data_IF_986332768024
#
_entry.id   IF_986332768024
#
_cell.length_a   1.000
_cell.length_b   1.000
_cell.length_c   1.000
_cell.angle_alpha   90.00
_cell.angle_beta   90.00
_cell.angle_gamma   90.00
#
_symmetry.space_group_name_H-M   'P 1'
#
loop_
_entity.id
_entity.type
_entity.pdbx_description
1 polymer ?
#
# COMPACT_ATOMS: atom_id res chain seq x y z
N UNK A 1 -10.07 11.46 1.46
CA UNK A 1 -9.02 11.30 0.55
C UNK A 1 -7.89 10.84 -0.24
N UNK A 2 -6.97 9.59 0.12
CA UNK A 2 -5.76 9.49 -0.12
C UNK A 2 -5.49 9.46 -1.52
N UNK A 3 -4.96 10.16 -2.04
CA UNK A 3 -4.46 9.96 -3.75
C UNK A 3 -3.17 9.42 -3.36
N UNK A 4 -2.74 9.01 -4.13
CA UNK A 4 -1.60 7.98 -5.04
C UNK A 4 -0.75 8.56 -5.54
N UNK A 5 0.29 9.39 -4.80
CA UNK A 5 1.44 10.45 -5.16
C UNK A 5 2.30 9.18 -5.76
N UNK A 6 3.00 8.88 -6.50
CA UNK A 6 4.44 8.68 -7.24
C UNK A 6 5.57 9.05 -6.72
N UNK A 7 6.50 9.31 -5.68
CA UNK A 7 7.81 9.78 -5.38
C UNK A 7 8.34 8.92 -5.48
N UNK A 8 8.55 9.24 -7.07
CA UNK A 8 9.75 8.54 -8.02
C UNK A 8 10.95 9.40 -7.76
N UNK A 9 11.89 9.01 -6.75
CA UNK A 9 12.93 9.59 -6.32
C UNK A 9 14.01 10.67 -7.69
N UNK A 10 13.51 10.34 -8.63
CA UNK A 10 13.79 11.64 -9.66
C UNK A 10 13.39 12.93 -9.24
N UNK A 11 12.67 13.28 -8.08
CA UNK A 11 11.91 14.60 -7.97
C UNK A 11 12.97 15.22 -6.48
N UNK A 12 13.52 16.38 -6.41
CA UNK A 12 14.20 17.04 -5.40
C UNK A 12 13.45 17.42 -4.30
N UNK A 13 14.08 17.32 -3.14
CA UNK A 13 12.90 17.81 -1.53
C UNK A 13 12.09 18.80 -2.15
N UNK A 14 12.30 20.14 -2.97
CA UNK A 14 11.31 21.07 -3.47
C UNK A 14 10.11 20.26 -3.76
N UNK A 15 10.09 19.46 -4.43
CA UNK A 15 8.79 18.99 -5.52
C UNK A 15 7.97 18.61 -4.30
N UNK A 16 8.76 17.64 -2.89
CA UNK A 16 7.81 17.00 -2.25
C UNK A 16 6.89 18.26 -0.96
N UNK A 17 7.91 19.23 -0.86
CA UNK A 17 7.32 20.35 -0.60
C UNK A 17 5.85 21.19 -0.46
N UNK A 18 6.16 21.02 -1.86
CA UNK A 18 5.32 21.83 -2.82
C UNK A 18 4.30 20.96 -2.91
N UNK A 19 4.08 19.87 -3.00
CA UNK A 19 2.89 18.80 -2.85
C UNK A 19 2.47 18.94 -1.60
N UNK A 20 3.06 18.76 -0.01
CA UNK A 20 2.64 19.15 0.98
C UNK A 20 1.94 20.38 1.13
N UNK A 21 2.23 21.59 0.42
CA UNK A 21 1.90 22.72 0.66
C UNK A 21 0.94 22.97 -0.28
N UNK A 22 0.60 22.17 -1.33
CA UNK A 22 -0.72 22.14 -2.11
C UNK A 22 -1.83 21.66 -1.84
N UNK A 23 -1.79 20.56 -1.18
CA UNK A 23 -2.58 19.15 -0.57
C UNK A 23 -3.77 19.91 0.32
N UNK A 24 -4.75 19.36 0.36
CA UNK A 24 -5.40 19.91 1.66
C UNK A 24 -5.24 19.41 3.12
N UNK A 25 -5.91 19.83 3.70
CA UNK A 25 -4.99 19.74 5.54
C UNK A 25 -5.13 18.06 5.98
N UNK A 26 -6.06 17.87 5.68
CA UNK A 26 -6.31 16.27 5.65
C UNK A 26 -6.06 14.87 4.91
N UNK A 27 -5.39 15.76 3.58
CA UNK A 27 -4.74 15.01 2.56
C UNK A 27 -3.92 14.09 2.97
N UNK A 28 -3.83 12.98 2.61
CA UNK A 28 -2.61 11.97 3.19
C UNK A 28 -2.16 11.62 1.52
N UNK A 29 -0.82 11.20 1.74
CA UNK A 29 0.02 10.44 0.65
C UNK A 29 0.65 9.48 0.91
N UNK A 30 0.34 8.28 -0.21
CA UNK A 30 1.06 7.25 0.24
C UNK A 30 2.22 6.86 -0.71
N UNK A 31 3.48 7.18 -0.21
CA UNK A 31 4.68 7.17 -1.02
C UNK A 31 4.86 5.62 -1.92
N UNK A 32 5.33 5.06 -3.11
CA UNK A 32 6.06 4.27 -2.98
C UNK A 32 7.42 4.12 -3.43
N UNK A 33 8.20 3.48 -2.65
CA UNK A 33 9.27 3.13 -2.71
C UNK A 33 9.89 2.87 -4.07
N UNK A 34 11.00 3.57 -4.26
CA UNK A 34 11.72 3.33 -5.62
C UNK A 34 12.05 2.20 -6.19
N UNK A 35 12.04 1.87 -7.62
CA UNK A 35 12.34 0.61 -8.34
C UNK A 35 14.13 0.25 -7.86
N UNK A 36 14.60 1.46 -7.50
CA UNK A 36 16.12 0.94 -7.24
C UNK A 36 16.17 -0.19 -5.50
N UNK A 37 15.78 0.85 -5.01
CA UNK A 37 15.15 0.16 -3.84
C UNK A 37 14.98 -1.78 -3.68
N UNK A 38 13.19 -2.06 -4.98
CA UNK A 38 12.95 -2.94 -4.98
C UNK A 38 13.33 -3.53 -5.83
N UNK A 39 13.74 -3.21 -6.81
CA UNK A 39 13.71 -4.13 -8.10
C UNK A 39 15.34 -4.14 -8.54
N UNK A 40 16.08 -3.16 -8.35
CA UNK A 40 17.15 -2.65 -8.35
C UNK A 40 18.50 -3.72 -7.31
N UNK A 41 18.35 -3.28 -6.29
CA UNK A 41 18.89 -3.68 -5.12
C UNK A 41 18.21 -4.73 -4.48
N UNK A 42 16.75 -5.07 -4.81
CA UNK A 42 16.09 -6.16 -4.27
C UNK A 42 16.24 -6.52 -2.82
N UNK A 43 16.28 -4.98 -2.33
CA UNK A 43 16.26 -4.92 -0.63
C UNK A 43 17.75 -5.04 0.45
N UNK A 44 18.68 -5.77 -1.09
CA UNK A 44 19.97 -5.81 -0.18
C UNK A 44 20.65 -4.65 -0.47
N UNK A 45 21.70 -4.42 1.13
CA UNK A 45 22.75 -3.12 1.48
C UNK A 45 21.84 -2.01 1.68
N UNK A 46 20.73 -2.08 1.39
CA UNK A 46 19.03 -0.76 1.40
C UNK A 46 19.44 0.02 2.32
N UNK A 47 20.65 0.42 3.88
CA UNK A 47 20.26 0.98 4.75
C UNK A 47 19.95 2.78 4.38
N UNK A 48 21.45 2.89 3.41
CA UNK A 48 21.33 4.40 3.24
C UNK A 48 20.50 4.93 2.36
N UNK A 49 19.94 3.56 1.36
CA UNK A 49 18.71 3.75 0.52
C UNK A 49 17.20 4.40 1.17
N UNK A 50 17.02 3.61 2.46
CA UNK A 50 15.72 3.88 3.21
C UNK A 50 16.16 5.22 4.39
N UNK A 51 17.34 5.73 4.63
CA UNK A 51 17.38 6.72 5.16
C UNK A 51 17.13 7.79 4.21
N UNK A 52 17.80 7.68 2.88
CA UNK A 52 17.48 8.93 1.94
C UNK A 52 15.73 8.89 1.32
N UNK A 53 14.84 7.74 1.38
CA UNK A 53 13.78 7.75 1.24
C UNK A 53 13.28 8.45 2.66
N UNK A 54 13.39 8.29 3.58
CA UNK A 54 12.84 8.61 5.42
C UNK A 54 13.02 9.81 4.62
N UNK A 55 14.51 10.54 4.67
CA UNK A 55 14.42 11.84 4.97
C UNK A 55 13.93 12.84 3.77
N UNK A 56 13.75 12.29 2.64
CA UNK A 56 12.72 13.09 1.80
C UNK A 56 11.06 12.78 2.13
N UNK A 57 10.80 11.81 2.38
CA UNK A 57 9.06 11.80 2.89
C UNK A 57 9.02 12.15 4.12
N UNK A 58 9.83 12.58 4.95
CA UNK A 58 9.38 13.49 6.37
C UNK A 58 9.18 14.59 5.78
N UNK A 59 9.83 15.18 4.78
CA UNK A 59 8.72 16.76 4.44
C UNK A 59 7.83 16.95 4.28
N UNK A 60 6.56 15.63 4.39
CA UNK A 60 5.08 15.71 3.86
C UNK A 60 5.00 16.23 5.12
N UNK A 61 5.56 15.31 6.19
CA UNK A 61 5.07 15.88 7.68
C UNK A 61 4.01 15.14 8.31
N UNK A 62 2.59 15.45 8.69
CA UNK A 62 1.43 15.21 9.22
C UNK A 62 0.68 14.66 7.60
N UNK A 63 1.12 15.15 6.47
CA UNK A 63 0.21 14.37 5.58
C UNK A 63 0.59 13.04 5.11
N UNK A 64 1.90 13.01 5.44
CA UNK A 64 2.69 11.23 5.25
C UNK A 64 2.02 10.27 5.64
N UNK A 65 1.15 9.16 4.77
CA UNK A 65 0.88 8.16 4.89
C UNK A 65 2.15 7.23 5.02
N UNK A 66 1.33 5.77 3.77
CA UNK A 66 1.94 4.73 3.84
C UNK A 66 3.19 4.41 2.88
N UNK A 67 3.58 3.86 3.27
CA UNK A 67 5.03 3.75 2.47
C UNK A 67 5.27 2.65 1.78
N UNK A 68 4.93 2.45 0.53
CA UNK A 68 4.26 1.07 -0.30
C UNK A 68 6.25 0.34 -1.03
N UNK A 69 6.24 -0.59 -0.81
CA UNK A 69 7.34 -1.47 -1.12
C UNK A 69 7.04 -2.86 -2.05
N UNK A 70 6.51 -2.52 -3.43
CA UNK A 70 6.37 -3.31 -4.23
C UNK A 70 7.28 -4.19 -4.67
N UNK A 71 7.28 -5.15 -4.64
CA UNK A 71 8.51 -6.10 -5.31
C UNK A 71 8.46 -6.63 -6.35
N UNK A 72 9.46 -6.67 -7.09
CA UNK A 72 9.21 -7.36 -8.51
C UNK A 72 8.80 -8.58 -8.68
N UNK A 73 7.95 -9.29 -10.06
CA UNK A 73 6.84 -10.04 -10.00
C UNK A 73 7.97 -11.24 -10.00
N UNK A 74 7.55 -12.70 -10.06
CA UNK A 74 8.56 -13.99 -10.35
C UNK A 74 9.88 -14.09 -9.73
N UNK A 75 10.10 -12.36 -8.25
CA UNK A 75 11.14 -12.74 -7.55
C UNK A 75 10.33 -13.91 -6.49
N UNK A 76 11.09 -14.94 -6.88
CA UNK A 76 10.93 -15.56 -5.07
C UNK A 76 11.11 -15.37 -3.81
N UNK A 77 10.49 -15.87 -2.27
CA UNK A 77 10.59 -15.19 -1.81
C UNK A 77 12.05 -15.71 -1.39
N UNK A 78 13.07 -14.72 -0.59
CA UNK A 78 13.61 -14.46 0.73
C UNK A 78 13.54 -14.29 1.73
N UNK A 79 13.11 -15.01 3.03
CA UNK A 79 12.54 -14.41 4.14
C UNK A 79 14.11 -13.76 5.01
N UNK A 80 15.11 -14.52 5.08
CA UNK A 80 16.09 -14.09 5.74
C UNK A 80 16.66 -12.74 4.94
N UNK A 81 16.48 -12.14 3.73
CA UNK A 81 16.79 -10.93 3.12
C UNK A 81 15.68 -10.25 3.46
N UNK A 82 14.32 -10.32 3.67
CA UNK A 82 13.20 -9.52 3.69
C UNK A 82 13.13 -8.94 5.99
N UNK A 83 13.99 -10.30 5.97
CA UNK A 83 13.88 -9.97 8.23
C UNK A 83 15.27 -8.80 7.98
N UNK A 84 16.13 -9.13 7.56
CA UNK A 84 17.41 -8.05 7.43
C UNK A 84 17.19 -6.77 7.04
N UNK A 85 16.24 -6.77 5.83
CA UNK A 85 15.74 -5.30 5.42
C UNK A 85 15.04 -4.36 6.48
N UNK A 86 14.08 -5.30 6.98
CA UNK A 86 13.29 -5.00 8.24
C UNK A 86 13.62 -4.57 9.39
N UNK A 87 15.07 -4.66 9.46
CA UNK A 87 15.90 -3.88 10.60
C UNK A 87 16.28 -3.01 9.72
N UNK A 88 16.04 -2.33 9.11
CA UNK A 88 16.59 -0.95 8.90
C UNK A 88 15.48 0.02 8.66
N UNK A 89 13.80 -0.59 8.88
CA UNK A 89 12.91 0.48 9.01
C UNK A 89 12.35 0.68 10.39
N UNK A 90 12.20 2.00 11.25
CA UNK A 90 12.41 2.10 12.19
C UNK A 90 11.00 1.84 12.88
N UNK A 91 10.59 0.92 13.59
CA UNK A 91 9.13 0.82 14.36
C UNK A 91 8.51 1.72 14.61
N UNK A 92 8.64 3.13 15.54
CA UNK A 92 7.85 4.17 15.46
C UNK A 92 7.81 4.84 14.38
N UNK A 93 8.33 4.49 13.10
CA UNK A 93 8.25 5.25 11.35
C UNK A 93 6.92 5.25 11.07
N UNK A 94 6.41 5.95 10.13
CA UNK A 94 5.58 5.99 8.87
C UNK A 94 5.10 4.28 8.91
N UNK A 95 3.76 4.11 8.27
CA UNK A 95 3.19 2.85 8.21
C UNK A 95 3.62 2.09 6.75
N UNK A 96 4.68 1.15 6.91
CA UNK A 96 5.24 0.29 5.73
C UNK A 96 4.52 -1.27 5.32
N UNK A 97 4.36 -1.05 3.95
CA UNK A 97 3.60 -1.67 3.32
C UNK A 97 4.23 -2.56 2.58
N UNK A 98 4.34 -4.01 2.63
CA UNK A 98 4.98 -4.40 1.40
C UNK A 98 3.73 -4.95 0.52
N UNK A 99 4.26 -5.42 -1.31
CA UNK A 99 3.60 -5.41 -2.10
C UNK A 99 3.81 -6.41 -2.46
N UNK A 100 3.58 -8.29 -2.76
CA UNK A 100 4.44 -9.14 -3.16
C UNK A 100 3.75 -9.64 -4.56
N UNK A 101 4.63 -9.63 -5.66
CA UNK A 101 3.99 -10.51 -7.00
C UNK A 101 4.61 -11.94 -7.12
N UNK A 102 5.12 -12.44 -5.94
CA UNK A 102 5.44 -13.96 -6.64
C UNK A 102 4.59 -14.80 -5.25
N UNK A 103 3.57 -15.64 -5.48
CA UNK A 103 2.84 -16.26 -4.58
C UNK A 103 3.98 -17.31 -3.02
N UNK A 104 5.20 -17.36 -3.38
CA UNK A 104 5.97 -17.86 -2.64
C UNK A 104 6.39 -16.65 -1.48
N UNK A 105 6.15 -15.68 -1.61
CA UNK A 105 5.95 -14.53 -0.33
C UNK A 105 4.80 -14.69 0.81
N UNK A 106 4.09 -15.37 0.42
CA UNK A 106 2.66 -15.41 1.56
C UNK A 106 2.93 -16.68 2.37
N UNK A 107 3.81 -17.52 2.40
CA UNK A 107 4.02 -18.32 3.36
C UNK A 107 3.91 -17.89 4.91
N UNK A 108 4.12 -18.75 5.62
CA UNK A 108 4.10 -18.26 7.32
C UNK A 108 5.18 -17.50 7.76
N UNK A 109 6.16 -17.69 7.13
CA UNK A 109 7.52 -16.99 7.88
C UNK A 109 7.90 -16.14 7.43
N UNK A 110 7.40 -15.48 5.97
CA UNK A 110 7.23 -14.18 6.24
C UNK A 110 6.40 -13.24 6.72
N UNK A 111 5.24 -13.70 6.51
CA UNK A 111 3.87 -13.04 7.65
C UNK A 111 4.50 -13.28 9.11
N UNK A 112 4.60 -13.77 9.55
CA UNK A 112 5.68 -13.43 10.66
C UNK A 112 6.70 -12.42 11.23
N UNK A 113 7.75 -12.29 9.67
CA UNK A 113 8.74 -10.84 9.79
C UNK A 113 7.78 -9.95 9.93
N UNK A 114 6.58 -9.96 8.86
CA UNK A 114 5.79 -8.51 9.06
C UNK A 114 5.06 -7.81 10.12
N UNK A 115 4.47 -9.26 10.88
CA UNK A 115 3.79 -9.52 12.22
C UNK A 115 4.79 -8.66 13.26
N UNK A 116 6.04 -9.31 13.56
CA UNK A 116 6.98 -9.03 14.33
C UNK A 116 7.30 -7.96 14.34
N UNK A 117 7.61 -7.31 13.17
CA UNK A 117 8.31 -5.66 12.84
C UNK A 117 6.94 -4.91 12.60
N UNK A 118 5.55 -5.10 12.84
CA UNK A 118 4.63 -4.23 13.07
C UNK A 118 4.29 -3.64 10.90
N UNK A 119 5.12 -4.49 10.22
CA UNK A 119 5.03 -4.37 9.13
C UNK A 119 3.43 -4.46 7.95
N UNK A 120 3.20 -4.23 7.27
CA UNK A 120 2.00 -4.84 6.36
C UNK A 120 1.74 -5.17 5.51
N UNK A 121 0.75 -5.61 4.97
CA UNK A 121 1.02 -6.72 3.84
C UNK A 121 0.10 -5.77 2.61
N UNK A 122 0.48 -5.79 1.57
CA UNK A 122 -0.35 -4.94 0.83
C UNK A 122 -1.67 -6.03 0.09
N UNK A 123 -2.46 -6.36 0.25
CA UNK A 123 -3.50 -7.39 -0.15
C UNK A 123 -4.18 -6.76 -1.40
N UNK A 124 -3.83 -7.69 -2.64
CA UNK A 124 -4.28 -7.43 -3.80
C UNK A 124 -5.17 -8.19 -4.68
N UNK A 125 -5.30 -8.08 -5.88
CA UNK A 125 -5.87 -9.15 -6.57
C UNK A 125 -4.87 -9.28 -8.14
N UNK A 126 -3.87 -8.73 -7.98
CA UNK A 126 -2.93 -8.93 -9.54
C UNK A 126 -3.21 -10.64 -9.38
N UNK A 127 -3.45 -10.86 -10.60
CA UNK A 127 -4.02 -12.13 -11.38
C UNK A 127 -3.50 -13.56 -10.91
N UNK A 128 -1.82 -13.27 -11.40
CA UNK A 128 -0.87 -14.21 -10.83
C UNK A 128 -0.84 -14.27 -9.40
N UNK A 129 -1.38 -13.80 -8.76
CA UNK A 129 -0.49 -13.72 -7.09
C UNK A 129 -2.08 -13.37 -6.24
N UNK A 130 -2.63 -14.57 -5.91
CA UNK A 130 -3.60 -14.53 -4.70
C UNK A 130 -3.16 -14.17 -3.46
N UNK A 131 -3.29 -12.81 -2.81
CA UNK A 131 -2.75 -12.26 -1.47
C UNK A 131 -3.95 -12.93 -0.41
N UNK A 132 -2.99 -13.22 0.84
CA UNK A 132 -4.09 -13.69 1.52
C UNK A 132 -4.89 -12.39 2.46
N UNK A 133 -5.95 -12.62 2.93
CA UNK A 133 -6.43 -11.29 3.45
C UNK A 133 -6.82 -11.07 4.78
N UNK A 134 -5.06 -11.15 5.37
CA UNK A 134 -4.55 -11.03 6.76
C UNK A 134 -3.71 -9.39 7.31
N UNK A 135 -4.46 -9.39 8.02
CA UNK A 135 -3.38 -7.84 8.41
C UNK A 135 -2.23 -8.41 9.63
N UNK A 136 -1.48 -8.12 9.24
CA UNK A 136 0.06 -8.66 9.52
C UNK A 136 0.72 -7.01 10.52
N UNK A 137 -0.08 -5.74 10.68
CA UNK A 137 0.51 -4.46 11.24
C UNK A 137 -0.87 -4.00 11.77
N UNK A 138 -0.27 -2.49 11.90
CA UNK A 138 -1.56 -1.32 12.24
C UNK A 138 -2.44 -0.95 11.23
N UNK A 139 -2.16 -1.14 10.34
CA UNK A 139 -2.86 -0.69 9.03
C UNK A 139 -3.45 -1.59 7.83
N UNK A 140 -4.59 -1.66 7.33
CA UNK A 140 -5.19 -2.50 6.25
C UNK A 140 -4.64 -1.60 5.20
N UNK A 141 -4.39 -2.24 4.03
CA UNK A 141 -3.59 -1.74 2.85
C UNK A 141 -4.23 -2.59 1.58
N UNK A 142 -5.21 -2.27 0.63
CA UNK A 142 -5.68 -2.53 -0.61
C UNK A 142 -5.27 -2.42 -1.89
N UNK A 143 -4.72 -3.06 -2.59
CA UNK A 143 -4.53 -2.56 -4.49
C UNK A 143 -5.56 -2.73 -5.19
N UNK A 144 -6.52 -2.64 -5.51
CA UNK A 144 -6.94 -3.10 -6.81
C UNK A 144 -6.42 -3.26 -8.06
N UNK A 145 -6.08 -4.22 -8.72
CA UNK A 145 -5.84 -4.15 -10.11
C UNK A 145 -6.52 -4.12 -11.16
N UNK A 146 -7.40 -4.92 -11.01
CA UNK A 146 -8.45 -4.79 -12.32
C UNK A 146 -8.77 -5.95 -12.13
N UNK A 147 -10.42 -6.51 -12.00
CA UNK A 147 -11.14 -7.59 -11.89
C UNK A 147 -10.83 -8.96 -12.72
N UNK A 148 -10.86 -8.42 -14.15
CA UNK A 148 -10.26 -9.89 -15.04
C UNK A 148 -8.77 -9.43 -15.88
N UNK A 149 -8.70 -8.36 -15.87
CA UNK A 149 -6.63 -8.24 -16.55
C UNK A 149 -6.13 -7.43 -15.38
N UNK A 150 -4.72 -7.58 -15.39
CA UNK A 150 -4.05 -5.94 -14.61
C UNK A 150 -4.34 -4.52 -15.69
N UNK A 151 -4.39 -3.87 -14.51
CA UNK A 151 -5.12 -2.46 -15.04
C UNK A 151 -6.51 -2.32 -15.67
N UNK A 152 -7.19 -3.17 -15.98
CA UNK A 152 -8.02 -3.12 -17.08
C UNK A 152 -9.32 -3.07 -16.15
N UNK A 153 -10.36 -3.09 -16.73
CA UNK A 153 -11.94 -3.54 -16.54
C UNK A 153 -12.59 -2.40 -15.11
N UNK A 154 -13.43 -2.57 -15.37
CA UNK A 154 -14.48 -2.09 -14.10
C UNK A 154 -15.09 -2.91 -13.37
N UNK A 155 -15.10 -2.94 -11.93
CA UNK A 155 -15.48 -3.75 -10.70
C UNK A 155 -17.20 -3.23 -10.75
N UNK A 156 -17.67 -4.52 -10.87
CA UNK A 156 -19.23 -4.46 -10.19
C UNK A 156 -19.24 -4.85 -9.18
N UNK A 157 -20.73 -4.47 -8.67
CA UNK A 157 -21.42 -4.15 -7.15
C UNK A 157 -20.76 -5.84 -6.41
N UNK A 158 -21.45 -6.74 -7.10
CA UNK A 158 -21.24 -7.98 -6.38
C UNK A 158 -19.42 -8.26 -6.43
N UNK A 159 -18.92 -7.94 -7.03
CA UNK A 159 -17.15 -8.00 -6.57
C UNK A 159 -16.59 -6.85 -5.59
N UNK A 160 -17.00 -5.52 -5.32
CA UNK A 160 -16.78 -5.04 -4.60
C UNK A 160 -17.48 -5.49 -2.85
N UNK A 161 -18.65 -6.07 -2.89
CA UNK A 161 -19.32 -6.35 -1.93
C UNK A 161 -18.33 -6.90 -1.15
N UNK A 162 -17.67 -8.23 -1.11
CA UNK A 162 -16.95 -8.76 -0.52
C UNK A 162 -15.82 -8.27 -0.39
N UNK A 163 -15.16 -7.35 -0.57
CA UNK A 163 -14.44 -6.20 0.27
C UNK A 163 -14.88 -4.84 1.11
N UNK A 164 -16.33 -4.47 0.89
CA UNK A 164 -17.22 -4.30 1.95
C UNK A 164 -17.36 -4.40 3.08
N UNK A 165 -17.69 -5.51 3.40
CA UNK A 165 -18.14 -6.28 4.55
C UNK A 165 -16.57 -6.14 5.21
N UNK A 166 -15.17 -6.87 4.58
CA UNK A 166 -13.73 -7.07 5.13
C UNK A 166 -13.55 -5.96 5.23
N UNK A 167 -13.67 -4.75 4.58
CA UNK A 167 -13.29 -3.59 5.46
C UNK A 167 -13.30 -2.78 6.50
N UNK A 168 -14.91 -2.99 6.66
CA UNK A 168 -15.45 -2.68 7.94
C UNK A 168 -15.30 -3.60 9.13
N UNK A 169 -14.87 -4.77 8.97
CA UNK A 169 -14.33 -5.91 9.75
C UNK A 169 -12.79 -5.09 10.36
N UNK A 170 -12.46 -4.48 9.22
CA UNK A 170 -11.15 -4.25 9.36
C UNK A 170 -10.60 -2.83 10.18
N UNK A 171 -11.70 -1.90 10.41
CA UNK A 171 -11.76 -0.48 10.84
C UNK A 171 -11.71 -0.92 12.15
N UNK A 172 -12.31 -1.86 12.86
CA UNK A 172 -12.28 -2.39 14.11
C UNK A 172 -11.24 -3.17 15.02
N UNK A 173 -10.41 -3.27 13.84
CA UNK A 173 -9.18 -3.80 14.30
C UNK A 173 -8.12 -3.27 13.91
N UNK A 174 -7.75 -2.16 13.18
CA UNK A 174 -6.72 -0.96 12.45
C UNK A 174 -6.70 0.01 13.23
N UNK A 175 -5.49 0.84 12.68
CA UNK A 175 -5.65 2.30 12.78
C UNK A 175 -6.36 2.63 11.95
N UNK A 176 -6.36 2.46 10.69
CA UNK A 176 -6.68 2.63 8.85
C UNK A 176 -6.70 1.69 7.79
N UNK A 177 -7.78 2.08 7.22
CA UNK A 177 -7.62 1.40 6.14
C UNK A 177 -7.41 2.18 5.31
N UNK A 178 -6.52 1.98 3.85
CA UNK A 178 -6.15 2.12 2.80
C UNK A 178 -6.41 1.53 1.64
N UNK A 179 -6.95 2.15 0.63
CA UNK A 179 -7.62 1.20 -0.36
C UNK A 179 -7.27 2.31 -1.87
N UNK A 180 -6.69 1.80 -2.64
CA UNK A 180 -6.15 2.52 -3.90
C UNK A 180 -6.69 1.20 -4.99
N UNK A 181 -7.20 1.78 -6.29
CA UNK A 181 -7.37 1.49 -7.54
C UNK A 181 -6.69 1.71 -8.63
N UNK A 182 -6.28 0.94 -9.07
CA UNK A 182 -5.18 0.83 -10.12
C UNK A 182 -5.93 0.58 -11.65
N UNK A 183 -6.69 0.25 -11.59
CA UNK A 183 -7.47 -0.42 -12.93
C UNK A 183 -7.58 1.19 -13.42
N UNK A 184 -6.92 1.63 -14.57
CA UNK A 184 -7.45 3.41 -14.51
C UNK A 184 -7.67 3.45 -16.02
N UNK A 185 -7.80 2.01 -17.07
CA UNK A 185 -8.72 1.96 -18.22
C UNK A 185 -9.79 2.60 -17.91
N UNK A 186 -10.20 3.53 -19.18
CA UNK A 186 -11.37 4.33 -19.26
C UNK A 186 -11.51 4.90 -17.65
N UNK A 187 -10.96 5.41 -16.62
CA UNK A 187 -11.34 5.84 -15.87
C UNK A 187 -11.88 5.71 -14.34
N UNK A 188 -12.02 4.38 -14.90
CA UNK A 188 -12.66 3.42 -13.77
C UNK A 188 -12.18 2.83 -12.69
N UNK A 189 -11.04 3.47 -12.29
CA UNK A 189 -10.55 3.76 -11.00
C UNK A 189 -11.32 4.49 -10.03
N UNK A 190 -11.42 5.77 -10.99
CA UNK A 190 -12.09 7.04 -10.18
C UNK A 190 -13.73 6.49 -9.66
N UNK A 191 -14.21 5.96 -10.80
CA UNK A 191 -15.81 5.30 -10.21
C UNK A 191 -15.66 4.64 -9.75
N UNK A 192 -15.07 3.42 -9.66
CA UNK A 192 -14.72 2.03 -8.72
C UNK A 192 -14.33 2.91 -6.74
N UNK A 193 -13.59 3.58 -7.48
CA UNK A 193 -13.24 4.45 -5.79
C UNK A 193 -14.50 5.26 -5.14
N UNK A 194 -14.60 5.77 -6.18
CA UNK A 194 -15.98 6.51 -5.89
C UNK A 194 -17.12 5.72 -5.44
N UNK A 195 -17.83 4.65 -5.98
CA UNK A 195 -18.93 3.64 -5.45
C UNK A 195 -18.52 2.81 -4.28
N UNK A 196 -17.20 2.25 -3.82
CA UNK A 196 -16.57 1.66 -2.85
C UNK A 196 -16.85 2.96 -1.73
N UNK A 197 -16.58 4.32 -1.90
CA UNK A 197 -16.54 4.91 -0.46
C UNK A 197 -17.86 5.35 -0.03
N UNK A 198 -18.75 5.36 -1.20
CA UNK A 198 -20.17 5.82 -1.43
C UNK A 198 -20.74 4.75 -0.53
N UNK A 199 -20.98 3.07 -0.90
CA UNK A 199 -21.24 2.32 -0.23
C UNK A 199 -21.19 2.35 1.05
N UNK A 200 -19.69 2.28 1.70
CA UNK A 200 -19.14 2.57 2.80
C UNK A 200 -19.98 3.21 3.84
N UNK A 201 -20.19 4.53 2.87
CA UNK A 201 -20.93 5.74 3.70
C UNK A 201 -22.55 5.56 4.46
N UNK A 202 -22.88 4.77 2.82
CA UNK A 202 -24.45 4.87 3.17
C UNK A 202 -25.11 3.27 4.02
N UNK A 203 -23.85 2.73 4.64
CA UNK A 203 -24.39 1.78 5.45
C UNK A 203 -23.83 2.15 7.05
N UNK A 204 -23.00 2.83 7.32
CA UNK A 204 -22.95 3.54 8.62
C UNK A 204 -24.18 4.50 8.76
N UNK A 205 -25.22 5.49 8.20
CA UNK A 205 -25.72 5.89 8.19
C UNK A 205 -27.16 4.73 8.57
N UNK A 206 -27.33 3.67 7.84
CA UNK A 206 -28.21 2.79 8.91
C UNK A 206 -28.15 1.87 9.55
N UNK A 207 -26.95 1.78 10.06
CA UNK A 207 -26.74 1.40 11.53
C UNK A 207 -26.75 2.06 12.64
N UNK A 208 -26.88 3.61 12.70
CA UNK A 208 -27.36 4.55 13.56
C UNK A 208 -28.70 4.79 13.79
#
# INVERSE_FOLDING_TARGET
>A
MAGSVRASLRYGGIAVKQWRDSAPEHFLFAVKASRYLTHRKKLLDAEESVKMLLDRVSLLGPKLGPILFQLPPRWQANVERLARFAEWLPTDGPDFVFEFRDPSWHGEAVLRVLSERNLNLCIHDWPEAKTPPVITGRVAYVRFHGPDKAYAGKYNAAQLRPWIERIKEWREKVKRVFVYFNNDQEAFAVQNARQLKDALARQESSAA
#
